data_IF_701945705327
#
_entry.id   IF_701945705327
#
_cell.length_a   1.000
_cell.length_b   1.000
_cell.length_c   1.000
_cell.angle_alpha   90.00
_cell.angle_beta   90.00
_cell.angle_gamma   90.00
#
_symmetry.space_group_name_H-M   'P 1'
#
loop_
_entity.id
_entity.type
_entity.pdbx_description
1 polymer ?
#
# COMPACT_ATOMS: atom_id res chain seq x y z
N UNK A 1 18.80 -23.31 -28.07
CA UNK A 1 18.71 -22.42 -26.88
C UNK A 1 19.56 -21.02 -27.38
N UNK A 2 18.68 -20.09 -27.25
CA UNK A 2 19.27 -18.88 -27.15
C UNK A 2 19.73 -17.86 -26.33
N UNK A 3 20.23 -16.46 -25.95
CA UNK A 3 20.02 -15.85 -24.71
C UNK A 3 18.60 -15.93 -23.95
N UNK A 4 17.23 -15.43 -24.62
CA UNK A 4 16.62 -15.99 -24.33
C UNK A 4 15.50 -17.18 -24.02
N UNK A 5 16.82 -17.77 -23.96
CA UNK A 5 15.96 -19.50 -22.98
C UNK A 5 15.56 -20.68 -24.60
N UNK A 6 14.61 -21.16 -24.48
CA UNK A 6 14.14 -21.95 -25.70
C UNK A 6 13.25 -21.12 -26.57
N UNK A 7 13.94 -21.53 -27.69
CA UNK A 7 13.32 -20.89 -29.08
C UNK A 7 12.60 -21.94 -29.77
N UNK A 8 11.28 -22.00 -29.74
CA UNK A 8 9.94 -22.48 -30.46
C UNK A 8 9.27 -21.51 -31.49
N UNK A 9 8.73 -22.47 -32.62
CA UNK A 9 7.72 -21.58 -33.20
C UNK A 9 6.84 -22.10 -33.62
N UNK A 10 5.28 -21.70 -34.04
CA UNK A 10 3.64 -22.42 -34.02
C UNK A 10 4.62 -22.86 -35.91
N UNK A 11 2.97 -23.52 -36.39
CA UNK A 11 2.71 -23.73 -37.66
C UNK A 11 2.74 -22.45 -38.40
N UNK A 12 2.73 -21.03 -38.17
CA UNK A 12 2.33 -19.93 -38.52
C UNK A 12 3.93 -19.18 -38.67
N UNK A 13 4.18 -19.57 -37.97
CA UNK A 13 5.91 -19.28 -37.32
C UNK A 13 6.17 -17.76 -36.51
N UNK A 14 5.33 -17.97 -35.42
CA UNK A 14 5.46 -16.90 -34.62
C UNK A 14 6.30 -17.90 -33.60
N UNK A 15 7.24 -16.71 -32.45
CA UNK A 15 7.50 -17.53 -31.59
C UNK A 15 6.42 -18.05 -30.67
N UNK A 16 6.51 -19.02 -30.01
CA UNK A 16 5.79 -19.82 -29.13
C UNK A 16 6.65 -20.40 -27.95
N UNK A 17 5.60 -20.64 -26.92
CA UNK A 17 6.68 -21.79 -25.86
C UNK A 17 7.70 -21.23 -25.06
N UNK A 18 7.84 -19.69 -24.51
CA UNK A 18 8.39 -19.08 -23.93
C UNK A 18 8.24 -18.52 -22.78
N UNK A 19 9.49 -18.32 -22.32
CA UNK A 19 8.91 -17.50 -20.34
C UNK A 19 9.61 -16.05 -20.51
N UNK A 20 8.93 -15.50 -19.90
CA UNK A 20 9.13 -13.87 -19.58
C UNK A 20 9.57 -13.80 -18.31
N UNK A 21 10.24 -12.42 -18.13
CA UNK A 21 11.07 -12.61 -16.54
C UNK A 21 10.10 -11.29 -16.06
N UNK A 22 9.61 -11.81 -15.07
CA UNK A 22 8.63 -10.22 -14.01
C UNK A 22 9.86 -9.71 -13.32
N UNK A 23 9.80 -8.31 -13.40
CA UNK A 23 10.90 -7.53 -12.81
C UNK A 23 10.08 -6.62 -11.78
N UNK A 24 10.69 -6.26 -10.39
CA UNK A 24 10.25 -4.89 -9.70
C UNK A 24 11.22 -4.26 -9.78
N UNK A 25 10.86 -2.75 -9.76
CA UNK A 25 11.56 -1.48 -8.81
C UNK A 25 11.37 -1.61 -7.53
N UNK A 26 12.51 -2.21 -6.69
CA UNK A 26 12.74 -1.86 -5.37
C UNK A 26 13.81 -0.98 -5.27
N UNK A 27 14.03 -0.80 -3.48
CA UNK A 27 15.16 0.55 -3.14
C UNK A 27 16.60 0.16 -3.74
N UNK A 28 16.44 -1.53 -3.75
CA UNK A 28 17.78 -1.50 -4.04
C UNK A 28 18.29 -2.24 -5.63
N UNK A 29 17.54 -1.79 -6.42
CA UNK A 29 17.45 -1.72 -7.87
C UNK A 29 16.07 -2.89 -8.44
N UNK A 30 16.11 -3.22 -9.62
CA UNK A 30 15.63 -4.17 -10.47
C UNK A 30 15.38 -5.58 -9.98
N UNK A 31 14.40 -6.22 -9.60
CA UNK A 31 14.83 -7.44 -9.13
C UNK A 31 13.30 -8.77 -10.02
N UNK A 32 14.28 -9.52 -10.18
CA UNK A 32 12.99 -10.83 -10.68
C UNK A 32 12.22 -11.77 -9.53
N UNK A 33 11.24 -11.13 -9.54
CA UNK A 33 10.37 -11.90 -9.18
C UNK A 33 9.06 -12.51 -9.21
N UNK A 34 9.19 -12.88 -10.58
CA UNK A 34 8.70 -13.90 -10.96
C UNK A 34 8.71 -14.83 -12.73
N UNK A 35 8.35 -15.46 -12.81
CA UNK A 35 8.14 -15.62 -14.67
C UNK A 35 6.79 -15.72 -14.75
N UNK A 36 6.65 -15.95 -16.02
CA UNK A 36 5.51 -15.96 -16.79
C UNK A 36 5.80 -17.05 -18.06
N UNK A 37 4.20 -17.70 -18.32
CA UNK A 37 4.17 -18.62 -19.59
C UNK A 37 3.08 -18.79 -19.82
N UNK A 38 2.56 -19.00 -21.24
CA UNK A 38 1.46 -19.05 -22.04
C UNK A 38 0.64 -20.15 -21.16
N UNK A 39 1.16 -21.09 -20.70
CA UNK A 39 0.38 -22.65 -20.05
C UNK A 39 -0.05 -22.55 -18.54
N UNK A 40 1.04 -21.79 -17.90
CA UNK A 40 0.93 -21.66 -16.26
C UNK A 40 0.28 -20.59 -15.97
N UNK A 41 0.58 -19.69 -16.83
CA UNK A 41 0.41 -17.96 -16.51
C UNK A 41 1.58 -17.62 -15.59
N UNK A 42 1.19 -16.87 -14.65
CA UNK A 42 1.73 -16.22 -13.45
C UNK A 42 2.43 -16.94 -12.72
N UNK A 43 4.05 -17.21 -12.26
CA UNK A 43 4.48 -18.04 -10.95
C UNK A 43 5.51 -16.87 -10.68
N UNK A 44 5.08 -16.69 -9.39
CA UNK A 44 5.65 -15.63 -8.40
C UNK A 44 6.95 -16.25 -7.39
N UNK A 45 7.81 -15.96 -7.28
CA UNK A 45 9.34 -16.54 -6.64
C UNK A 45 8.70 -16.49 -5.34
N UNK A 46 8.41 -15.18 -5.07
CA UNK A 46 8.28 -14.68 -3.80
C UNK A 46 7.13 -15.48 -2.70
N UNK A 47 7.64 -16.29 -1.62
CA UNK A 47 7.16 -16.73 -0.65
C UNK A 47 6.41 -15.57 0.20
N UNK A 48 5.28 -16.19 0.50
CA UNK A 48 4.26 -14.95 1.95
C UNK A 48 5.23 -14.54 2.71
N UNK A 49 6.02 -14.89 3.31
CA UNK A 49 6.71 -14.30 4.66
C UNK A 49 7.42 -13.39 3.93
N UNK A 50 8.97 -13.38 2.82
CA UNK A 50 9.39 -11.81 1.57
C UNK A 50 8.48 -10.96 1.34
N UNK A 51 7.36 -11.37 1.07
CA UNK A 51 6.13 -10.14 0.64
C UNK A 51 5.57 -9.50 2.02
N UNK A 52 5.44 -10.17 2.81
CA UNK A 52 5.53 -9.37 4.42
C UNK A 52 6.61 -8.96 4.67
N UNK A 53 7.45 -9.48 5.08
CA UNK A 53 8.59 -8.63 5.08
C UNK A 53 8.88 -7.38 4.33
N UNK A 54 9.11 -7.37 3.30
CA UNK A 54 9.00 -5.93 2.08
C UNK A 54 8.08 -5.27 2.44
N UNK A 55 6.80 -5.57 2.41
CA UNK A 55 5.56 -4.57 2.93
C UNK A 55 6.19 -3.36 4.35
N UNK A 56 6.51 -4.46 5.12
CA UNK A 56 7.20 -3.33 6.15
C UNK A 56 8.41 -2.97 6.17
N UNK A 57 9.31 -2.84 5.54
CA UNK A 57 10.06 -2.42 5.39
C UNK A 57 9.84 -1.33 4.25
N UNK A 58 9.15 -1.50 3.32
CA UNK A 58 8.45 0.00 2.32
C UNK A 58 7.40 0.86 3.57
N UNK A 59 7.04 0.30 4.49
CA UNK A 59 6.65 1.44 5.28
C UNK A 59 7.35 1.90 6.31
N UNK A 60 8.37 1.34 6.77
CA UNK A 60 9.16 2.45 7.65
C UNK A 60 9.62 3.05 7.13
N UNK A 61 10.21 4.36 8.05
CA UNK A 61 10.57 5.75 7.68
C UNK A 61 9.51 5.96 7.37
N UNK A 62 8.52 6.19 6.35
CA UNK A 62 7.66 6.60 5.85
C UNK A 62 6.72 7.32 6.93
N UNK A 63 6.08 8.57 6.32
CA UNK A 63 5.15 9.21 6.85
C UNK A 63 3.28 9.41 6.38
N UNK A 64 2.98 8.56 6.97
CA UNK A 64 1.33 8.66 5.94
C UNK A 64 0.79 9.55 6.69
N UNK A 65 -0.44 9.97 5.76
CA UNK A 65 -1.33 11.17 6.38
C UNK A 65 -2.65 9.92 6.54
N UNK A 66 -2.65 10.49 7.62
CA UNK A 66 -4.29 9.33 8.16
C UNK A 66 -5.42 10.73 8.10
N UNK A 67 -6.39 9.74 7.53
CA UNK A 67 -7.62 10.81 7.49
C UNK A 67 -8.40 10.35 8.10
N UNK A 68 -9.02 11.13 8.77
CA UNK A 68 -10.81 10.78 9.91
C UNK A 68 -11.25 12.00 10.48
N UNK A 69 -12.45 11.84 10.94
CA UNK A 69 -13.68 12.86 11.34
C UNK A 69 -13.78 12.84 12.67
N UNK A 70 -13.85 13.81 13.33
CA UNK A 70 -14.40 13.87 14.67
C UNK A 70 -15.37 13.22 15.64
N UNK A 71 -15.31 12.06 16.18
CA UNK A 71 -16.38 10.92 16.42
C UNK A 71 -15.87 10.62 17.48
N UNK A 72 -16.67 11.16 18.72
CA UNK A 72 -16.65 10.00 20.19
C UNK A 72 -17.27 8.99 20.25
N UNK A 73 -16.36 8.55 20.72
CA UNK A 73 -14.74 8.39 21.69
C UNK A 73 -13.83 7.66 20.78
N UNK A 74 -14.14 7.69 19.64
CA UNK A 74 -12.21 7.12 18.27
C UNK A 74 -11.90 8.59 18.46
N UNK A 75 -12.14 9.49 17.76
CA UNK A 75 -11.37 11.02 17.50
C UNK A 75 -11.70 11.80 18.34
N UNK A 76 -11.40 12.40 19.25
CA UNK A 76 -11.62 13.82 20.01
C UNK A 76 -10.84 15.26 19.55
N UNK A 77 -10.86 16.09 20.29
CA UNK A 77 -9.62 17.18 20.46
C UNK A 77 -9.39 16.69 21.81
N UNK A 78 -7.93 16.91 22.59
CA UNK A 78 -7.98 16.95 23.58
C UNK A 78 -8.11 18.07 24.38
N UNK A 79 -8.55 18.33 25.68
CA UNK A 79 -8.67 19.33 26.16
C UNK A 79 -7.60 19.71 27.08
N UNK A 80 -6.71 20.57 26.25
CA UNK A 80 -5.66 21.22 27.00
C UNK A 80 -5.31 22.65 27.17
N UNK A 81 -4.73 22.60 28.60
CA UNK A 81 -4.29 24.76 28.83
C UNK A 81 -3.15 25.16 27.68
N UNK A 82 -2.79 24.28 27.78
CA UNK A 82 -1.76 24.49 26.36
C UNK A 82 -2.36 24.48 25.11
N UNK A 83 -1.69 25.49 24.15
CA UNK A 83 -2.14 24.86 22.81
C UNK A 83 -1.18 23.50 22.09
N UNK A 84 -1.74 22.32 21.59
CA UNK A 84 -1.20 21.62 21.31
C UNK A 84 -1.22 21.62 20.02
N UNK A 85 -0.58 20.91 18.78
CA UNK A 85 -0.13 20.70 17.66
C UNK A 85 0.18 19.39 17.47
N UNK A 86 0.44 19.29 15.63
CA UNK A 86 0.22 17.79 15.08
C UNK A 86 -0.68 16.98 15.89
N UNK A 87 -0.37 16.19 15.51
CA UNK A 87 -0.93 14.93 16.19
C UNK A 87 -1.84 14.47 17.69
N UNK A 88 -0.93 15.73 18.33
CA UNK A 88 -0.82 15.60 19.88
C UNK A 88 -2.34 16.24 20.39
N UNK A 89 -2.93 16.89 19.16
CA UNK A 89 -4.14 17.76 19.68
C UNK A 89 -5.76 16.52 19.64
N UNK A 90 -5.14 15.49 19.18
CA UNK A 90 -6.08 14.21 19.08
C UNK A 90 -6.03 13.28 20.42
N UNK A 91 -7.25 12.59 20.75
CA UNK A 91 -7.18 11.75 21.55
C UNK A 91 -8.28 10.74 21.21
N UNK A 92 -8.20 9.10 22.01
CA UNK A 92 -9.35 8.47 21.38
C UNK A 92 -9.13 6.96 20.88
N UNK A 93 -10.31 6.32 20.66
CA UNK A 93 -9.52 4.45 20.57
C UNK A 93 -8.83 4.70 19.06
N UNK A 94 -9.29 5.20 18.50
CA UNK A 94 -8.67 5.03 17.26
C UNK A 94 -7.30 5.89 16.91
N UNK A 95 -7.14 7.01 17.80
CA UNK A 95 -5.60 7.83 18.01
C UNK A 95 -4.60 6.69 18.41
N UNK A 96 -4.99 5.81 19.52
CA UNK A 96 -4.00 5.10 20.15
C UNK A 96 -4.31 3.74 19.00
N UNK A 97 -4.92 3.17 18.89
CA UNK A 97 -4.73 2.27 17.73
C UNK A 97 -4.05 2.45 16.17
N UNK A 98 -4.01 3.18 16.17
CA UNK A 98 -2.84 3.92 14.94
C UNK A 98 -1.95 3.83 15.79
N UNK A 99 -1.55 4.76 16.49
CA UNK A 99 -0.42 5.14 17.38
C UNK A 99 0.38 3.47 17.65
N UNK A 100 -0.34 2.33 17.84
CA UNK A 100 0.19 1.18 18.19
C UNK A 100 0.84 0.42 17.11
N UNK A 101 -0.16 0.40 16.00
CA UNK A 101 0.02 0.02 14.74
C UNK A 101 1.33 0.94 14.10
N UNK A 102 1.55 1.91 14.56
CA UNK A 102 2.74 2.74 13.54
C UNK A 102 3.87 2.48 14.11
N UNK A 103 3.29 1.83 15.64
CA UNK A 103 4.97 1.52 16.71
C UNK A 103 5.34 0.47 16.01
N UNK A 104 4.61 -0.86 15.85
CA UNK A 104 4.93 -2.39 15.15
C UNK A 104 5.34 -2.20 13.75
N UNK A 105 4.79 -1.52 12.92
CA UNK A 105 4.85 -1.54 11.62
C UNK A 105 6.42 -0.43 11.40
N UNK A 106 6.92 0.45 12.29
CA UNK A 106 8.10 1.64 11.93
C UNK A 106 7.99 2.92 11.43
N UNK A 107 6.48 2.88 11.08
CA UNK A 107 6.28 4.15 10.26
C UNK A 107 5.89 5.69 11.24
N UNK A 108 5.90 6.70 10.54
CA UNK A 108 5.33 7.67 10.94
C UNK A 108 4.21 8.27 10.52
N UNK A 109 2.98 8.84 10.85
CA UNK A 109 2.15 9.51 10.56
C UNK A 109 1.68 10.92 10.70
N UNK A 110 0.54 11.70 9.97
CA UNK A 110 0.20 12.66 10.66
C UNK A 110 -1.44 12.83 10.31
N UNK A 111 -2.07 12.90 11.61
CA UNK A 111 -3.16 12.74 11.75
C UNK A 111 -4.06 14.51 10.34
N UNK A 112 -4.84 14.45 9.63
CA UNK A 112 -5.52 15.21 8.74
C UNK A 112 -7.60 14.84 8.81
N UNK A 113 -7.81 16.13 9.42
CA UNK A 113 -9.44 15.71 9.31
C UNK A 113 -10.32 16.09 7.87
N UNK A 114 -11.25 14.84 7.58
CA UNK A 114 -11.89 15.24 6.31
C UNK A 114 -12.18 16.71 6.35
N UNK A 115 -11.90 17.14 5.29
CA UNK A 115 -12.11 19.08 5.33
C UNK A 115 -13.81 19.10 4.96
N UNK A 116 -14.95 18.33 4.76
CA UNK A 116 -16.05 18.61 4.90
C UNK A 116 -16.65 17.37 6.16
N UNK A 117 -15.45 17.36 6.54
CA UNK A 117 -16.05 16.39 8.10
C UNK A 117 -17.26 15.32 7.87
N UNK A 118 -17.24 14.52 7.13
CA UNK A 118 -18.22 13.77 6.82
C UNK A 118 -17.51 11.94 6.12
N UNK A 119 -18.38 11.13 6.69
CA UNK A 119 -17.59 9.95 6.05
C UNK A 119 -17.25 9.31 4.88
N UNK A 120 -18.42 9.98 3.86
CA UNK A 120 -18.40 9.97 2.47
C UNK A 120 -19.50 9.15 1.90
N UNK A 121 -20.25 10.22 1.12
CA UNK A 121 -21.34 9.72 0.59
C UNK A 121 -21.36 9.42 -1.27
N UNK A 122 -21.69 8.79 -1.90
CA UNK A 122 -21.60 8.86 -3.54
C UNK A 122 -22.81 9.88 -3.64
N UNK A 123 -22.43 10.95 -4.41
CA UNK A 123 -23.44 11.59 -5.20
C UNK A 123 -24.22 11.17 -6.15
N UNK A 124 -25.71 10.66 -6.58
CA UNK A 124 -26.15 10.08 -7.35
C UNK A 124 -26.07 10.77 -8.84
N UNK A 125 -26.10 12.18 -8.62
CA UNK A 125 -26.22 12.58 -10.26
C UNK A 125 -24.79 12.60 -10.51
N UNK A 126 -23.62 13.29 -10.10
CA UNK A 126 -22.28 13.36 -10.55
C UNK A 126 -21.29 11.56 -10.68
N UNK A 127 -21.83 11.07 -9.85
CA UNK A 127 -20.94 9.69 -9.50
C UNK A 127 -19.63 9.88 -8.50
N UNK A 128 -19.67 11.37 -7.87
CA UNK A 128 -18.22 11.53 -6.92
C UNK A 128 -18.61 11.37 -5.51
N UNK A 129 -17.58 10.67 -4.92
CA UNK A 129 -17.55 10.90 -3.11
C UNK A 129 -17.22 11.63 -2.58
N UNK A 130 -18.00 11.91 -1.57
CA UNK A 130 -17.50 13.45 -0.67
C UNK A 130 -16.30 12.43 0.87
N UNK A 131 -16.10 12.73 2.00
CA UNK A 131 -15.12 12.36 2.81
C UNK A 131 -13.43 12.40 2.66
#
# INVERSE_FOLDING_TARGET
RGLTGVIKFDHQGFRSDFVLDIIELSREGLKKIGTWNSTEGVNFTRTYGEALTQIVEIMENKTFIVTTILSAPYVMRKEASEKLTGNAQFEGYAVDLIHEISRVLGFNYTIRLAPDGRYGSKNRETGEWDG
#
